data_IF_358488147298
#
_entry.id   IF_358488147298
#
_cell.length_a   1.000
_cell.length_b   1.000
_cell.length_c   1.000
_cell.angle_alpha   90.00
_cell.angle_beta   90.00
_cell.angle_gamma   90.00
#
_symmetry.space_group_name_H-M   'P 1'
#
loop_
_entity.id
_entity.type
_entity.pdbx_description
1 polymer ?
#
# COMPACT_ATOMS: atom_id res chain seq x y z
N UNK A 1 -22.40 -9.40 -17.55
CA UNK A 1 -21.94 -8.52 -19.42
C UNK A 1 -21.84 -7.53 -18.82
N UNK A 2 -22.68 -6.55 -18.26
CA UNK A 2 -22.41 -5.24 -17.79
C UNK A 2 -21.19 -4.79 -17.25
N UNK A 3 -20.74 -5.86 -15.97
CA UNK A 3 -19.58 -5.44 -15.26
C UNK A 3 -18.27 -5.90 -16.17
N UNK A 4 -18.29 -6.89 -17.12
CA UNK A 4 -17.14 -6.94 -17.96
C UNK A 4 -16.97 -5.49 -19.08
N UNK A 5 -18.23 -5.04 -19.67
CA UNK A 5 -17.91 -3.99 -20.48
C UNK A 5 -17.75 -2.70 -19.56
N UNK A 6 -17.82 -2.46 -18.52
CA UNK A 6 -17.39 -1.80 -17.90
C UNK A 6 -16.11 -1.85 -16.84
N UNK A 7 -15.36 -3.04 -16.47
CA UNK A 7 -14.03 -3.34 -16.42
C UNK A 7 -13.63 -3.03 -17.96
N UNK A 8 -13.86 -2.99 -19.16
CA UNK A 8 -12.82 -3.08 -20.08
C UNK A 8 -12.63 -1.53 -20.65
N UNK A 9 -13.10 -0.82 -19.81
CA UNK A 9 -13.38 1.05 -20.39
C UNK A 9 -12.96 1.42 -19.19
N UNK A 10 -12.51 0.82 -18.06
CA UNK A 10 -11.52 1.73 -16.54
C UNK A 10 -10.21 1.64 -16.66
N UNK A 11 -10.02 2.86 -16.92
CA UNK A 11 -7.88 2.84 -16.83
C UNK A 11 -7.68 2.25 -15.75
N UNK A 12 -8.31 2.07 -14.38
CA UNK A 12 -7.97 1.70 -13.50
C UNK A 12 -7.75 -0.12 -13.03
N UNK A 13 -8.78 -0.57 -14.23
CA UNK A 13 -8.60 -2.31 -14.15
C UNK A 13 -7.83 -2.78 -15.12
N UNK A 14 -7.32 -1.90 -16.38
CA UNK A 14 -5.85 -2.37 -17.21
C UNK A 14 -4.55 -1.71 -16.39
N UNK A 15 -4.96 -1.32 -15.60
CA UNK A 15 -3.34 -0.78 -14.17
C UNK A 15 -3.55 -1.98 -13.70
N UNK A 16 -4.27 -2.40 -12.79
CA UNK A 16 -3.97 -4.04 -12.07
C UNK A 16 -3.98 -5.07 -12.51
N UNK A 17 -3.93 -5.09 -13.59
CA UNK A 17 -3.55 -5.88 -15.18
C UNK A 17 -2.10 -6.20 -14.83
N UNK A 18 -1.28 -4.90 -14.89
CA UNK A 18 0.17 -4.59 -15.24
C UNK A 18 0.93 -4.42 -14.64
N UNK A 19 0.47 -3.83 -13.21
CA UNK A 19 1.48 -3.46 -11.82
C UNK A 19 1.15 -4.40 -10.87
N UNK A 20 2.14 -4.26 -10.04
CA UNK A 20 2.04 -5.48 -8.83
C UNK A 20 1.22 -4.96 -8.01
N UNK A 21 1.89 -3.20 -7.47
CA UNK A 21 0.94 -2.59 -6.52
C UNK A 21 0.32 -1.28 -7.19
N UNK A 22 -0.10 -0.63 -6.35
CA UNK A 22 -0.70 0.89 -6.71
C UNK A 22 0.27 2.08 -6.85
N UNK A 23 1.77 1.85 -6.26
CA UNK A 23 2.55 2.47 -5.77
C UNK A 23 3.22 3.98 -6.94
N UNK A 24 3.09 3.12 -8.34
CA UNK A 24 3.09 4.14 -9.56
C UNK A 24 1.95 4.77 -10.43
N UNK A 25 1.03 4.29 -9.41
CA UNK A 25 -0.63 4.71 -10.13
C UNK A 25 -0.30 6.56 -9.89
N UNK A 26 0.00 6.87 -8.60
CA UNK A 26 0.18 8.23 -8.00
C UNK A 26 1.64 8.57 -8.57
N UNK A 27 1.46 9.40 -8.41
CA UNK A 27 2.52 10.15 -8.64
C UNK A 27 2.49 11.50 -9.03
N UNK A 28 3.34 12.91 -7.93
CA UNK A 28 3.23 13.71 -8.34
C UNK A 28 4.81 14.84 -8.28
N UNK A 29 4.96 15.38 -8.94
CA UNK A 29 6.43 16.25 -8.89
C UNK A 29 5.75 17.50 -8.36
N UNK A 30 6.70 17.97 -7.46
CA UNK A 30 6.18 19.62 -7.40
C UNK A 30 7.37 20.46 -7.46
N UNK A 31 6.82 21.43 -7.59
CA UNK A 31 7.64 22.92 -8.07
C UNK A 31 6.84 24.09 -7.16
N UNK A 32 7.60 23.99 -6.11
CA UNK A 32 7.57 24.92 -5.04
C UNK A 32 8.66 26.02 -4.53
N UNK A 33 8.20 27.75 -4.38
CA UNK A 33 9.28 28.22 -3.75
C UNK A 33 10.22 27.81 -2.53
N UNK A 34 10.90 27.74 -2.91
CA UNK A 34 11.70 27.52 -1.64
C UNK A 34 11.76 27.97 -0.12
N UNK A 35 11.41 29.04 -0.50
CA UNK A 35 11.84 30.02 0.95
C UNK A 35 10.61 30.94 0.30
N UNK A 36 9.73 31.76 1.60
CA UNK A 36 8.96 32.81 1.12
C UNK A 36 8.59 33.86 2.15
N UNK A 37 8.64 35.00 2.02
CA UNK A 37 8.26 36.18 3.14
C UNK A 37 6.82 36.70 3.10
N UNK A 38 6.15 36.22 4.43
CA UNK A 38 4.68 36.46 4.16
C UNK A 38 4.52 37.53 5.74
N UNK A 39 3.78 38.67 5.22
CA UNK A 39 3.03 39.41 6.27
C UNK A 39 2.27 39.08 7.21
N UNK A 40 2.47 38.62 8.59
CA UNK A 40 1.62 38.27 9.55
C UNK A 40 0.13 39.45 9.60
N UNK A 41 -1.04 39.36 9.86
CA UNK A 41 -1.75 40.32 10.35
C UNK A 41 -1.29 41.58 11.57
N UNK A 42 -1.60 42.82 11.53
CA UNK A 42 -1.24 43.56 12.82
C UNK A 42 -2.66 42.81 13.83
N UNK A 43 -2.05 43.27 15.35
CA UNK A 43 -3.06 42.40 16.21
C UNK A 43 -4.76 43.76 16.28
N UNK A 44 -4.72 44.61 15.55
CA UNK A 44 -5.43 45.59 15.67
C UNK A 44 -6.54 45.56 14.13
N UNK A 45 -7.67 44.78 14.28
CA UNK A 45 -8.64 45.74 13.42
C UNK A 45 -8.64 46.31 12.44
N UNK A 46 -7.98 46.12 11.66
CA UNK A 46 -8.08 46.79 10.13
C UNK A 46 -8.38 45.46 8.90
N UNK A 47 -9.48 45.91 8.37
CA UNK A 47 -9.41 44.61 7.29
C UNK A 47 -8.80 45.14 6.30
N UNK A 48 -8.35 44.43 5.60
CA UNK A 48 -8.08 43.86 4.44
C UNK A 48 -7.20 42.30 4.77
N UNK A 49 -7.68 41.24 5.10
CA UNK A 49 -6.80 40.26 4.49
C UNK A 49 -6.78 39.86 3.55
N UNK A 50 -5.25 40.02 2.81
CA UNK A 50 -5.04 39.25 1.28
C UNK A 50 -4.13 38.02 2.20
N UNK A 51 -4.88 37.35 1.99
CA UNK A 51 -4.66 35.49 2.22
C UNK A 51 -3.17 35.52 1.02
N UNK A 52 -2.18 35.27 1.76
CA UNK A 52 -0.88 35.03 1.46
C UNK A 52 -1.36 33.85 0.87
N UNK A 53 -0.69 34.12 -0.25
CA UNK A 53 -0.68 32.70 -1.72
C UNK A 53 0.63 32.51 -1.86
N UNK A 54 0.78 31.06 -2.06
CA UNK A 54 1.53 30.59 -2.06
C UNK A 54 1.69 29.52 -3.51
N UNK A 55 2.56 30.25 -4.70
CA UNK A 55 2.28 29.78 -6.07
C UNK A 55 3.10 27.75 -5.84
N UNK A 56 2.12 27.06 -6.44
CA UNK A 56 2.61 25.96 -6.72
C UNK A 56 2.11 25.22 -7.78
N UNK A 57 2.91 24.67 -8.51
CA UNK A 57 3.34 23.91 -9.84
C UNK A 57 3.23 22.65 -9.65
N UNK A 58 2.08 21.68 -9.50
CA UNK A 58 2.38 20.46 -9.72
C UNK A 58 2.15 19.65 -10.91
N UNK A 59 2.81 18.18 -11.25
CA UNK A 59 2.78 17.84 -12.54
C UNK A 59 2.69 16.61 -11.74
N UNK A 60 1.39 15.73 -13.08
CA UNK A 60 1.13 14.13 -12.60
C UNK A 60 2.20 13.46 -13.53
N UNK A 61 3.42 12.63 -12.69
CA UNK A 61 3.82 11.55 -12.58
C UNK A 61 3.36 9.90 -12.89
N UNK A 62 1.89 9.92 -11.91
CA UNK A 62 1.45 8.94 -11.88
C UNK A 62 0.45 8.29 -13.22
N UNK A 63 -0.02 7.32 -13.28
CA UNK A 63 -0.93 6.55 -14.12
C UNK A 63 -1.89 6.50 -14.79
N UNK A 64 -2.96 7.08 -13.00
CA UNK A 64 -4.22 7.56 -13.57
C UNK A 64 -4.20 8.91 -13.74
N UNK A 65 -5.18 9.39 -14.04
CA UNK A 65 -6.03 10.52 -14.20
C UNK A 65 -6.28 11.48 -12.90
N UNK A 66 -6.31 12.44 -12.54
CA UNK A 66 -6.58 13.09 -11.31
C UNK A 66 -7.76 13.89 -11.36
N UNK A 67 -8.94 13.27 -10.77
CA UNK A 67 -9.88 13.44 -10.67
C UNK A 67 -10.36 14.59 -9.76
N UNK A 68 -10.95 15.99 -10.41
CA UNK A 68 -11.26 16.84 -9.51
C UNK A 68 -12.67 16.71 -9.21
N UNK A 69 -13.61 16.28 -9.28
CA UNK A 69 -15.01 16.06 -8.95
C UNK A 69 -14.92 14.32 -8.89
N UNK A 70 -15.87 14.04 -7.76
CA UNK A 70 -16.37 12.43 -7.61
C UNK A 70 -16.56 12.34 -5.76
N UNK A 71 -16.23 10.68 -6.06
CA UNK A 71 -16.56 10.80 -4.25
C UNK A 71 -15.25 10.54 -3.66
N UNK A 72 -14.42 10.28 -4.03
CA UNK A 72 -12.74 10.71 -3.74
C UNK A 72 -11.77 11.44 -4.48
N UNK A 73 -12.28 12.31 -4.86
CA UNK A 73 -11.37 13.54 -5.64
C UNK A 73 -10.13 13.90 -5.21
N UNK A 74 -9.06 13.97 -5.85
CA UNK A 74 -8.00 14.25 -5.76
C UNK A 74 -7.92 15.94 -5.53
N UNK A 75 -6.65 16.29 -4.37
CA UNK A 75 -6.44 17.72 -3.78
C UNK A 75 -5.43 17.81 -3.46
N UNK A 76 -5.14 19.15 -3.00
CA UNK A 76 -3.35 19.42 -2.88
C UNK A 76 -3.96 19.48 -1.56
N UNK A 77 -3.24 18.93 -0.12
CA UNK A 77 -3.17 19.23 1.00
C UNK A 77 -2.20 19.59 1.32
N UNK A 78 -1.69 20.98 2.20
CA UNK A 78 -0.57 21.41 3.32
C UNK A 78 -0.95 21.26 4.65
N UNK A 79 0.28 21.34 5.14
CA UNK A 79 0.54 21.45 6.61
C UNK A 79 1.53 22.26 7.23
N UNK A 80 1.15 22.72 8.08
CA UNK A 80 2.58 23.57 9.16
C UNK A 80 3.07 22.94 9.72
N UNK A 81 4.64 22.54 9.72
CA UNK A 81 5.34 22.67 10.72
C UNK A 81 6.20 23.72 11.05
N UNK A 82 7.41 23.17 12.51
CA UNK A 82 8.18 23.80 13.00
C UNK A 82 9.57 24.15 11.91
N UNK A 83 10.26 24.64 11.83
CA UNK A 83 11.22 25.43 11.35
C UNK A 83 12.05 24.34 11.00
N UNK A 84 12.73 22.94 11.42
CA UNK A 84 13.42 21.97 11.57
C UNK A 84 12.23 20.89 10.56
N UNK A 85 10.92 21.07 10.22
CA UNK A 85 10.35 20.28 10.10
C UNK A 85 10.01 19.11 11.07
N UNK A 86 10.43 18.55 11.83
CA UNK A 86 10.53 17.57 12.65
C UNK A 86 9.42 17.39 13.33
N UNK A 87 8.12 18.33 13.29
CA UNK A 87 6.80 18.01 14.05
C UNK A 87 5.86 18.97 13.38
N UNK A 88 4.44 18.82 13.21
CA UNK A 88 3.20 19.72 12.83
C UNK A 88 3.18 20.21 14.05
N UNK A 89 2.72 21.55 13.51
CA UNK A 89 1.91 22.69 14.29
C UNK A 89 0.20 22.13 13.97
N UNK A 90 -0.03 22.22 15.22
CA UNK A 90 -1.83 22.49 15.72
C UNK A 90 -2.48 23.37 15.02
N UNK A 91 -2.89 23.39 13.61
CA UNK A 91 -3.37 24.57 13.06
C UNK A 91 -4.10 23.35 11.60
N UNK A 92 -4.87 24.36 11.06
CA UNK A 92 -5.79 23.72 10.01
C UNK A 92 -5.41 22.99 8.74
N UNK A 93 -5.76 21.96 8.82
CA UNK A 93 -4.84 21.66 7.24
C UNK A 93 -5.44 22.29 6.26
N UNK A 94 -4.76 22.95 5.29
CA UNK A 94 -5.08 23.51 3.63
C UNK A 94 -5.73 22.02 3.24
N UNK A 95 -6.58 22.45 2.20
CA UNK A 95 -7.23 21.56 1.60
C UNK A 95 -7.53 22.19 0.21
N UNK A 96 -7.11 21.94 -1.50
CA UNK A 96 -7.21 22.52 -2.31
C UNK A 96 -7.73 21.54 -3.45
N UNK A 97 -8.93 21.97 -3.90
CA UNK A 97 -9.47 21.05 -4.73
C UNK A 97 -8.68 21.76 -6.11
N UNK A 98 -8.76 20.74 -7.14
CA UNK A 98 -7.60 20.99 -8.49
C UNK A 98 -8.78 21.39 -9.24
N UNK A 99 -8.33 22.40 -9.85
CA UNK A 99 -8.54 23.66 -10.79
C UNK A 99 -9.74 22.53 -12.39
N UNK A 100 -8.94 21.11 -12.18
CA UNK A 100 -9.12 20.32 -13.59
C UNK A 100 -9.14 19.03 -13.17
N UNK A 101 -9.25 17.91 -13.91
CA UNK A 101 -8.54 17.09 -14.02
C UNK A 101 -7.17 17.23 -14.69
N UNK A 102 -6.73 15.76 -14.15
CA UNK A 102 -5.13 16.33 -14.54
C UNK A 102 -4.67 14.97 -15.10
N UNK A 103 -5.01 14.84 -16.13
CA UNK A 103 -4.18 13.25 -16.94
C UNK A 103 -2.98 13.24 -16.59
N UNK A 104 -1.96 11.89 -16.64
CA UNK A 104 -0.98 11.60 -16.84
C UNK A 104 0.20 12.90 -17.52
N UNK A 105 1.43 12.50 -16.88
CA UNK A 105 1.98 13.92 -17.54
C UNK A 105 1.67 15.43 -17.77
N UNK A 106 0.74 16.12 -17.40
CA UNK A 106 0.00 17.21 -17.55
C UNK A 106 0.00 17.83 -16.07
N UNK A 107 0.36 19.14 -15.92
CA UNK A 107 0.35 20.00 -15.16
C UNK A 107 -0.28 20.69 -14.76
N UNK A 108 -0.48 21.44 -13.93
CA UNK A 108 -1.50 22.33 -13.14
C UNK A 108 -0.37 23.50 -12.46
N UNK A 109 -1.11 24.92 -12.46
CA UNK A 109 -0.83 25.89 -11.11
C UNK A 109 -1.56 26.06 -10.40
N UNK A 110 -1.97 26.12 -8.77
CA UNK A 110 -2.37 26.86 -7.50
C UNK A 110 -1.56 27.82 -7.02
N UNK A 111 -2.52 28.78 -6.86
CA UNK A 111 -2.13 29.78 -5.88
C UNK A 111 -2.91 29.49 -4.65
N UNK A 112 -2.09 28.94 -3.79
CA UNK A 112 -2.59 28.17 -2.75
C UNK A 112 -2.78 29.46 -1.59
N UNK A 113 -4.13 29.99 -0.89
CA UNK A 113 -4.12 30.82 0.25
C UNK A 113 -3.69 30.12 1.44
N UNK A 114 -2.87 30.40 2.11
CA UNK A 114 -2.36 30.16 3.17
C UNK A 114 -2.78 30.95 4.74
N UNK A 115 -3.54 30.80 5.15
CA UNK A 115 -3.07 30.99 6.49
C UNK A 115 -2.41 31.52 7.31
N UNK A 116 -1.99 32.61 7.88
CA UNK A 116 -0.57 32.85 8.66
C UNK A 116 -1.58 33.67 9.72
N UNK A 117 -2.56 33.85 10.36
CA UNK A 117 -3.14 34.81 11.20
C UNK A 117 -2.89 34.29 12.93
N UNK A 118 -2.38 32.91 12.87
CA UNK A 118 -2.01 31.62 13.86
C UNK A 118 -1.11 32.06 14.28
N UNK A 119 0.06 32.41 13.23
CA UNK A 119 1.38 31.81 13.73
C UNK A 119 2.03 33.77 13.61
N UNK A 120 2.94 33.06 15.41
CA UNK A 120 3.50 34.62 15.77
C UNK A 120 4.71 34.65 14.58
N UNK A 121 5.27 35.98 14.92
CA UNK A 121 6.78 35.88 13.88
C UNK A 121 7.85 34.65 14.42
N UNK A 122 8.15 34.54 13.27
CA UNK A 122 9.01 33.30 13.22
C UNK A 122 9.61 32.06 12.24
N UNK A 123 10.02 31.42 12.07
CA UNK A 123 10.47 30.62 10.87
C UNK A 123 9.05 29.26 10.73
N UNK A 124 8.52 28.99 9.61
CA UNK A 124 8.09 27.89 9.78
C UNK A 124 7.88 26.81 8.53
N UNK A 125 7.36 25.70 8.34
CA UNK A 125 7.15 25.16 7.12
C UNK A 125 6.31 24.63 6.46
N UNK A 126 5.61 25.00 5.70
CA UNK A 126 4.68 24.49 4.62
C UNK A 126 5.02 22.90 3.92
N UNK A 127 4.83 21.93 4.40
CA UNK A 127 4.60 20.93 3.55
C UNK A 127 3.24 20.50 2.97
N UNK A 128 3.64 20.19 1.54
CA UNK A 128 2.53 20.28 0.30
C UNK A 128 2.60 18.66 -0.20
N UNK A 129 1.38 18.19 -0.10
CA UNK A 129 0.96 16.55 -0.59
C UNK A 129 -0.35 16.58 -1.63
N UNK A 130 -0.24 15.47 -2.39
CA UNK A 130 -1.55 15.25 -3.19
C UNK A 130 -1.79 13.95 -2.26
N UNK A 131 -3.15 14.22 -2.39
CA UNK A 131 -4.20 13.30 -2.29
C UNK A 131 -5.24 12.93 -2.61
N UNK A 132 -5.18 11.40 -2.74
CA UNK A 132 -6.96 11.20 -3.46
C UNK A 132 -7.83 11.42 -1.75
N UNK A 133 -8.87 11.84 -1.76
CA UNK A 133 -9.69 12.16 -0.21
C UNK A 133 -10.11 10.99 -0.09
N UNK A 134 -10.11 10.40 1.29
CA UNK A 134 -10.93 9.36 1.57
C UNK A 134 -9.86 8.02 1.49
N UNK A 135 -8.81 8.08 0.68
CA UNK A 135 -7.87 6.93 0.13
C UNK A 135 -6.56 6.59 0.34
N UNK A 136 -6.32 7.50 0.13
CA UNK A 136 -4.60 7.76 0.03
C UNK A 136 -3.63 9.01 -0.05
N UNK A 137 -2.69 9.42 1.16
CA UNK A 137 -1.81 10.37 0.39
C UNK A 137 -0.23 9.81 -0.24
N UNK A 138 -0.25 10.54 -0.71
CA UNK A 138 0.31 9.67 -2.06
C UNK A 138 2.14 9.80 -1.50
N UNK A 139 2.50 10.29 -0.58
CA UNK A 139 4.02 9.83 0.66
C UNK A 139 3.81 8.68 0.89
N UNK A 140 2.55 7.64 0.99
CA UNK A 140 2.36 6.29 1.26
C UNK A 140 2.57 5.46 0.58
N UNK A 141 2.88 6.13 -0.70
CA UNK A 141 2.87 5.30 -2.32
C UNK A 141 4.65 5.41 -2.51
N UNK A 142 5.18 6.25 -1.78
CA UNK A 142 6.58 6.63 -2.04
C UNK A 142 6.95 8.03 -2.93
N UNK A 143 6.13 8.68 -3.31
CA UNK A 143 6.20 9.86 -3.41
C UNK A 143 6.41 11.12 -2.61
N UNK A 144 7.64 11.93 -2.74
CA UNK A 144 8.18 12.41 -1.56
C UNK A 144 7.44 13.71 -1.52
N UNK A 145 6.52 14.50 -0.70
CA UNK A 145 6.54 15.71 -0.21
C UNK A 145 7.18 17.11 -0.40
N UNK A 146 6.88 18.13 -1.22
CA UNK A 146 7.95 18.67 -1.23
C UNK A 146 7.69 20.19 0.08
N UNK A 147 8.20 21.03 0.32
CA UNK A 147 8.57 22.05 1.01
C UNK A 147 9.14 23.20 1.25
N UNK A 148 8.29 24.40 1.53
CA UNK A 148 8.36 25.70 1.43
C UNK A 148 8.84 26.11 2.96
N UNK A 149 10.22 26.99 3.05
CA UNK A 149 10.21 27.84 4.28
C UNK A 149 9.73 29.02 4.60
N UNK A 150 8.59 28.83 5.74
CA UNK A 150 7.67 30.14 5.69
C UNK A 150 8.28 31.16 6.90
N UNK A 151 8.78 32.88 6.42
CA UNK A 151 9.15 33.19 7.50
C UNK A 151 8.08 34.49 7.57
N UNK A 152 7.65 34.81 8.88
CA UNK A 152 6.73 35.63 9.27
C UNK A 152 7.16 36.95 9.74
N UNK A 153 7.13 38.08 9.05
CA UNK A 153 7.81 39.73 9.27
C UNK A 153 7.19 39.84 11.06
N UNK A 154 6.12 39.78 11.16
CA UNK A 154 5.35 40.58 12.15
C UNK A 154 3.82 39.59 12.17
N UNK A 155 3.44 39.69 13.49
CA UNK A 155 1.60 39.42 13.65
C UNK A 155 1.41 37.99 13.21
N UNK A 156 1.34 37.79 14.55
CA UNK A 156 0.27 36.70 15.21
C UNK A 156 0.18 37.09 16.70
N UNK A 157 -0.77 35.74 17.37
CA UNK A 157 -0.65 36.09 18.20
C UNK A 157 0.76 35.98 19.24
N UNK A 158 0.75 36.36 20.41
CA UNK A 158 2.03 35.79 21.29
C UNK A 158 2.42 34.87 21.90
N UNK A 159 1.34 33.52 21.84
CA UNK A 159 1.52 32.03 21.88
C UNK A 159 1.85 31.61 20.74
N UNK A 160 2.76 30.61 20.74
CA UNK A 160 2.59 29.70 19.38
C UNK A 160 2.12 28.60 19.19
N UNK A 161 1.26 27.70 18.11
CA UNK A 161 0.24 27.02 18.22
C UNK A 161 1.29 25.37 18.51
N UNK A 162 0.36 24.56 19.61
CA UNK A 162 0.85 23.33 19.92
C UNK A 162 1.70 22.61 18.95
N UNK A 163 2.63 22.45 19.53
CA UNK A 163 3.46 21.07 18.24
C UNK A 163 3.02 19.29 18.93
N UNK A 164 2.53 18.97 17.55
CA UNK A 164 1.81 17.54 17.40
C UNK A 164 3.02 16.86 17.20
N UNK A 165 3.17 15.11 17.18
CA UNK A 165 4.24 14.59 16.83
C UNK A 165 3.76 14.24 15.24
N UNK A 166 4.48 14.10 14.72
CA UNK A 166 4.24 13.60 13.14
C UNK A 166 4.00 12.03 12.99
N UNK A 167 2.94 11.66 12.78
CA UNK A 167 2.74 9.95 12.50
C UNK A 167 3.13 9.38 10.85
N UNK A 168 3.50 10.57 10.30
CA UNK A 168 4.12 9.98 9.21
C UNK A 168 5.57 9.48 8.68
N UNK A 169 5.93 8.52 10.17
CA UNK A 169 6.99 8.22 9.78
C UNK A 169 7.80 7.41 8.62
N UNK A 170 8.47 8.11 7.97
CA UNK A 170 8.51 7.78 6.83
C UNK A 170 8.04 6.94 5.98
N UNK A 171 7.14 7.08 4.76
CA UNK A 171 6.05 6.08 4.12
C UNK A 171 6.72 4.87 3.81
N UNK A 172 6.70 3.50 4.50
CA UNK A 172 8.01 2.51 3.69
C UNK A 172 7.68 2.14 2.78
N UNK A 173 8.81 2.61 2.24
CA UNK A 173 8.96 2.19 0.78
C UNK A 173 8.92 0.90 0.14
N UNK A 174 7.69 0.70 -0.63
CA UNK A 174 6.87 -0.35 -1.06
C UNK A 174 7.55 -1.09 -1.84
N UNK A 175 8.64 -1.79 -0.82
CA UNK A 175 9.38 -3.16 -1.82
C UNK A 175 8.67 -4.21 -2.65
N UNK A 176 9.41 -4.17 -4.30
CA UNK A 176 9.06 -4.86 -5.14
C UNK A 176 8.48 -6.43 -4.66
N UNK A 177 7.97 -7.20 -5.21
CA UNK A 177 8.11 -8.69 -4.83
C UNK A 177 9.09 -9.09 -5.40
N UNK A 178 9.67 -8.87 -6.24
CA UNK A 178 11.08 -9.57 -6.68
C UNK A 178 12.20 -9.05 -5.99
N UNK A 179 12.54 -8.06 -5.80
CA UNK A 179 13.34 -7.91 -4.29
C UNK A 179 12.98 -8.97 -3.09
N UNK A 180 11.53 -8.62 -2.94
CA UNK A 180 10.84 -9.66 -1.44
C UNK A 180 11.21 -11.31 -1.73
N UNK A 181 11.25 -11.58 -3.06
CA UNK A 181 11.63 -12.93 -3.06
C UNK A 181 13.20 -12.66 -3.35
N UNK A 182 13.74 -12.36 -4.03
CA UNK A 182 15.77 -12.07 -3.41
C UNK A 182 15.54 -12.11 -2.13
N UNK A 183 15.43 -11.51 -1.50
CA UNK A 183 15.50 -11.68 -0.01
C UNK A 183 15.25 -13.06 0.86
N UNK A 184 13.96 -13.49 0.54
CA UNK A 184 13.50 -14.19 0.76
C UNK A 184 14.29 -15.81 0.63
N UNK A 185 15.32 -15.94 -0.99
CA UNK A 185 16.45 -16.66 -1.60
C UNK A 185 17.26 -16.58 -0.77
N UNK A 186 17.30 -15.10 -0.59
CA UNK A 186 19.06 -15.25 0.86
C UNK A 186 19.08 -15.69 1.80
N UNK A 187 17.38 -15.70 2.81
CA UNK A 187 17.16 -16.11 4.25
C UNK A 187 17.64 -17.58 3.86
N UNK A 188 16.78 -18.32 2.65
CA UNK A 188 16.25 -19.89 2.41
C UNK A 188 18.28 -20.18 2.10
N UNK A 189 18.86 -19.73 1.45
CA UNK A 189 20.67 -19.96 1.67
C UNK A 189 21.28 -19.98 2.68
N UNK A 190 21.28 -19.11 4.07
CA UNK A 190 21.65 -19.41 4.72
C UNK A 190 21.30 -20.18 6.14
N UNK A 191 19.64 -20.77 6.16
CA UNK A 191 19.49 -20.78 7.45
C UNK A 191 18.39 -22.05 6.73
N UNK A 192 18.50 -23.38 5.09
CA UNK A 192 18.19 -24.08 4.31
C UNK A 192 16.93 -25.32 5.30
N UNK A 193 17.46 -25.40 6.21
CA UNK A 193 16.93 -26.68 6.96
C UNK A 193 15.77 -26.12 7.73
N UNK A 194 15.96 -25.40 9.05
CA UNK A 194 15.21 -24.72 9.85
C UNK A 194 14.18 -23.23 9.27
N UNK A 195 15.33 -22.70 8.19
CA UNK A 195 14.59 -22.03 8.30
C UNK A 195 15.15 -20.35 9.54
N UNK A 196 14.26 -19.21 9.09
CA UNK A 196 14.55 -18.36 9.96
C UNK A 196 13.57 -17.83 11.81
N UNK A 197 13.07 -19.01 11.46
CA UNK A 197 11.82 -19.32 12.27
C UNK A 197 9.99 -18.57 11.54
N UNK A 198 9.10 -19.61 12.19
CA UNK A 198 7.76 -19.20 11.35
C UNK A 198 7.52 -17.51 12.26
N UNK A 199 6.63 -16.63 11.16
CA UNK A 199 6.70 -15.63 10.87
C UNK A 199 8.09 -14.08 11.17
N UNK A 200 9.32 -14.79 10.67
CA UNK A 200 10.31 -13.90 11.28
C UNK A 200 10.92 -13.49 9.33
N UNK A 201 10.51 -13.99 8.50
CA UNK A 201 11.00 -13.07 7.09
C UNK A 201 10.39 -12.11 6.93
N UNK A 202 9.14 -11.22 7.50
CA UNK A 202 8.86 -10.07 7.57
C UNK A 202 9.55 -8.97 8.63
N UNK A 203 10.64 -9.91 9.14
CA UNK A 203 11.51 -8.90 10.54
C UNK A 203 12.89 -8.73 9.78
N UNK A 204 12.93 -9.84 8.97
CA UNK A 204 14.30 -9.96 8.25
C UNK A 204 15.20 -9.40 6.82
N UNK A 205 13.86 -9.45 6.45
CA UNK A 205 13.79 -9.25 4.67
C UNK A 205 14.47 -7.66 4.75
N UNK A 206 14.24 -6.74 5.04
CA UNK A 206 14.67 -5.24 5.02
C UNK A 206 16.37 -5.20 5.13
N UNK A 207 16.70 -5.68 5.98
CA UNK A 207 18.34 -6.06 6.63
C UNK A 207 18.66 -7.04 5.80
N UNK A 208 18.16 -8.25 4.80
CA UNK A 208 18.79 -8.46 3.81
C UNK A 208 18.85 -7.77 2.22
N UNK A 209 18.09 -6.98 2.58
CA UNK A 209 17.86 -5.78 1.55
C UNK A 209 18.70 -4.68 1.51
N UNK A 210 19.46 -4.79 2.46
CA UNK A 210 20.64 -3.18 3.51
C UNK A 210 19.16 -1.70 3.38
N UNK A 211 18.04 -2.23 3.60
CA UNK A 211 17.20 -1.16 4.00
C UNK A 211 17.47 -0.35 5.19
N UNK A 212 17.70 1.06 5.70
CA UNK A 212 17.89 1.31 7.16
C UNK A 212 16.38 1.10 7.81
N UNK A 213 15.36 1.10 7.34
CA UNK A 213 14.04 1.23 7.29
C UNK A 213 12.94 0.46 6.67
N UNK A 214 11.66 -0.07 6.78
CA UNK A 214 10.61 -0.76 6.51
C UNK A 214 9.67 -1.10 7.04
N UNK A 215 8.64 -1.97 6.43
CA UNK A 215 7.53 -2.47 7.04
C UNK A 215 7.97 -3.57 7.10
N UNK A 216 7.38 -3.84 8.93
CA UNK A 216 7.72 -5.26 9.33
C UNK A 216 6.06 -5.78 9.16
N UNK A 217 5.18 -6.02 8.87
CA UNK A 217 3.73 -6.42 7.82
C UNK A 217 4.08 -6.93 6.79
N UNK A 218 4.79 -6.85 6.24
CA UNK A 218 4.81 -7.22 4.18
C UNK A 218 5.38 -8.83 4.74
N UNK A 219 4.81 -9.77 4.09
CA UNK A 219 5.66 -10.77 3.74
C UNK A 219 5.92 -11.26 2.15
N UNK A 220 6.31 -11.96 1.90
CA UNK A 220 7.21 -12.16 0.67
C UNK A 220 5.98 -12.73 -0.24
N UNK A 221 4.94 -12.75 -0.48
CA UNK A 221 3.82 -12.74 -1.36
C UNK A 221 3.86 -13.94 -2.09
N UNK A 222 4.84 -15.06 -1.80
CA UNK A 222 4.50 -16.66 -2.02
C UNK A 222 4.64 -16.94 -1.20
N UNK A 223 3.67 -18.14 -0.92
CA UNK A 223 3.73 -19.05 0.15
C UNK A 223 4.82 -20.07 0.35
N UNK A 224 5.39 -20.28 -0.96
CA UNK A 224 6.19 -21.26 -0.88
C UNK A 224 7.40 -20.61 -0.19
N UNK A 225 8.14 -19.22 -0.92
CA UNK A 225 9.02 -18.73 -0.10
C UNK A 225 8.98 -18.37 0.85
N UNK A 226 7.83 -18.11 1.53
CA UNK A 226 7.71 -17.78 2.61
C UNK A 226 7.73 -19.04 3.72
N UNK A 227 7.29 -20.33 3.78
CA UNK A 227 7.57 -21.34 4.13
C UNK A 227 8.80 -21.57 4.20
N UNK A 228 9.64 -21.72 3.33
CA UNK A 228 10.42 -22.21 3.23
C UNK A 228 11.83 -20.83 4.27
N UNK A 229 11.53 -19.56 3.65
CA UNK A 229 12.63 -18.86 4.35
C UNK A 229 12.02 -18.71 5.88
N UNK A 230 10.87 -19.27 6.30
CA UNK A 230 10.53 -19.63 7.76
C UNK A 230 10.78 -20.39 8.62
N UNK A 231 10.93 -21.61 7.55
CA UNK A 231 10.51 -23.27 8.35
C UNK A 231 11.77 -24.03 7.80
N UNK A 232 12.26 -23.54 6.53
CA UNK A 232 13.26 -24.23 4.88
C UNK A 232 12.53 -25.73 5.24
N UNK A 233 13.56 -26.69 4.56
CA UNK A 233 12.90 -27.70 4.07
C UNK A 233 12.11 -28.46 5.10
N UNK A 234 12.36 -28.57 5.94
CA UNK A 234 11.61 -29.42 7.04
C UNK A 234 9.97 -28.47 7.08
N UNK A 235 9.94 -27.69 7.27
CA UNK A 235 8.19 -26.81 6.96
C UNK A 235 7.70 -27.52 5.50
N UNK A 236 8.62 -27.15 4.54
CA UNK A 236 7.97 -27.29 2.94
C UNK A 236 7.68 -28.71 2.96
N UNK A 237 8.38 -29.82 3.76
CA UNK A 237 7.86 -31.22 3.65
C UNK A 237 6.71 -31.31 4.84
N UNK A 238 7.12 -31.03 5.82
CA UNK A 238 5.55 -30.73 6.76
C UNK A 238 4.33 -30.54 5.54
N UNK A 239 4.45 -29.29 4.87
CA UNK A 239 3.48 -28.26 3.94
C UNK A 239 2.79 -29.41 2.72
N UNK A 240 3.69 -30.00 2.43
CA UNK A 240 3.69 -30.88 1.57
C UNK A 240 3.05 -32.32 1.64
N UNK A 241 3.26 -32.57 2.90
CA UNK A 241 2.65 -33.64 4.09
C UNK A 241 1.30 -33.13 4.05
N UNK A 242 1.25 -32.77 4.28
CA UNK A 242 -0.13 -32.18 4.77
C UNK A 242 -1.12 -31.73 3.50
N UNK A 243 -0.95 -31.50 2.58
CA UNK A 243 -1.49 -31.19 0.94
C UNK A 243 -1.84 -32.34 0.45
N UNK A 244 -0.26 -33.26 0.47
CA UNK A 244 -0.07 -34.58 -0.82
C UNK A 244 -1.09 -35.50 -0.51
N UNK A 245 -1.96 -36.07 0.77
CA UNK A 245 -2.59 -37.49 1.06
C UNK A 245 -3.82 -36.74 0.26
N UNK A 246 -4.85 -35.42 1.29
CA UNK A 246 -5.80 -35.27 0.42
C UNK A 246 -6.20 -35.25 -1.31
N UNK A 247 -4.73 -34.63 -1.93
CA UNK A 247 -4.68 -34.45 -3.45
C UNK A 247 -4.39 -35.65 -3.83
N UNK A 248 -3.89 -36.75 -3.54
CA UNK A 248 -3.77 -38.41 -3.96
C UNK A 248 -5.07 -39.09 -3.60
N UNK A 249 -5.93 -38.50 -3.01
CA UNK A 249 -7.18 -39.13 -2.31
C UNK A 249 -8.32 -38.67 -3.76
N UNK A 250 -8.31 -37.52 -3.76
CA UNK A 250 -9.02 -36.67 -4.90
C UNK A 250 -8.49 -37.65 -6.17
N UNK A 251 -7.35 -37.83 -6.79
CA UNK A 251 -6.84 -38.63 -7.91
C UNK A 251 -7.43 -39.66 -7.82
N UNK A 252 -7.29 -40.31 -6.84
CA UNK A 252 -7.71 -41.54 -7.03
C UNK A 252 -9.30 -41.79 -7.02
N UNK A 253 -9.98 -41.21 -6.20
CA UNK A 253 -11.18 -40.76 -6.75
C UNK A 253 -12.30 -41.01 -8.26
N UNK A 254 -11.28 -39.82 -8.23
CA UNK A 254 -11.45 -39.51 -9.62
C UNK A 254 -11.14 -40.63 -10.83
N UNK A 255 -10.04 -41.10 -10.72
CA UNK A 255 -9.88 -41.91 -11.79
C UNK A 255 -10.77 -43.36 -11.33
N UNK A 256 -11.18 -43.59 -10.19
CA UNK A 256 -11.43 -45.10 -9.88
C UNK A 256 -13.05 -45.51 -9.56
N UNK A 257 -13.82 -44.35 -9.20
CA UNK A 257 -15.08 -44.12 -8.93
C UNK A 257 -15.80 -43.99 -10.03
N UNK A 258 -17.27 -45.39 -10.16
CA UNK A 258 -18.34 -45.66 -11.15
C UNK A 258 -19.00 -44.84 -10.83
N UNK A 259 -19.12 -43.63 -9.93
CA UNK A 259 -20.58 -43.13 -9.86
C UNK A 259 -20.56 -41.32 -9.82
N UNK A 260 -20.18 -40.69 -10.86
CA UNK A 260 -20.42 -39.73 -11.59
C UNK A 260 -20.70 -38.67 -10.07
N UNK A 261 -21.75 -38.76 -9.82
CA UNK A 261 -21.46 -37.46 -8.69
C UNK A 261 -20.43 -37.24 -7.78
N UNK A 262 -20.09 -38.43 -7.55
CA UNK A 262 -18.47 -38.70 -6.50
C UNK A 262 -17.44 -38.42 -7.31
N UNK A 263 -17.61 -38.81 -8.48
CA UNK A 263 -16.27 -37.96 -9.83
C UNK A 263 -16.33 -36.73 -9.29
N UNK A 264 -17.53 -36.14 -9.79
CA UNK A 264 -17.82 -34.34 -9.81
C UNK A 264 -17.76 -33.99 -8.71
N UNK A 265 -18.01 -34.51 -7.21
CA UNK A 265 -17.51 -33.79 -6.44
C UNK A 265 -16.01 -33.54 -5.84
N UNK A 266 -15.27 -35.23 -6.44
CA UNK A 266 -13.59 -34.87 -6.22
C UNK A 266 -13.16 -34.46 -6.65
N UNK A 267 -13.79 -33.98 -8.38
CA UNK A 267 -12.97 -32.78 -9.24
C UNK A 267 -13.00 -31.72 -8.75
N UNK A 268 -14.16 -31.22 -8.19
CA UNK A 268 -15.08 -29.90 -7.78
C UNK A 268 -13.91 -29.48 -6.58
N UNK A 269 -13.87 -30.39 -5.69
CA UNK A 269 -12.71 -30.14 -4.35
C UNK A 269 -10.95 -30.21 -4.82
N UNK A 270 -10.85 -30.91 -6.12
CA UNK A 270 -9.59 -30.95 -6.53
C UNK A 270 -9.07 -29.57 -7.41
N UNK A 271 -9.93 -29.00 -8.07
CA UNK A 271 -9.81 -27.64 -8.63
C UNK A 271 -9.83 -26.90 -7.13
N UNK A 272 -11.02 -26.26 -6.47
CA UNK A 272 -10.82 -25.58 -5.25
C UNK A 272 -9.30 -25.85 -4.62
N UNK A 273 -8.74 -26.97 -4.44
CA UNK A 273 -7.38 -27.26 -3.72
C UNK A 273 -6.28 -26.71 -4.68
N UNK A 274 -6.81 -26.98 -5.75
CA UNK A 274 -5.58 -26.37 -7.18
C UNK A 274 -5.51 -24.79 -6.76
N UNK A 275 -6.64 -24.44 -7.20
CA UNK A 275 -6.59 -23.07 -6.84
C UNK A 275 -6.18 -22.10 -5.74
N UNK A 276 -6.19 -22.92 -4.99
CA UNK A 276 -5.46 -22.17 -3.48
C UNK A 276 -4.06 -22.28 -3.61
N UNK A 277 -3.28 -23.87 -4.10
CA UNK A 277 -1.93 -23.79 -4.70
C UNK A 277 -1.16 -23.12 -5.37
N UNK A 278 -2.27 -22.62 -6.68
CA UNK A 278 -1.63 -21.83 -7.63
C UNK A 278 -1.59 -20.69 -7.12
N UNK A 279 -2.37 -20.14 -6.45
CA UNK A 279 -2.90 -18.70 -5.59
C UNK A 279 -1.20 -18.60 -4.89
N UNK A 280 -1.08 -19.77 -4.16
CA UNK A 280 -0.35 -19.59 -3.50
C UNK A 280 1.50 -19.63 -4.15
N UNK A 281 1.30 -19.15 -5.06
CA UNK A 281 2.86 -18.74 -6.13
C UNK A 281 2.83 -17.31 -5.90
N UNK A 282 1.79 -16.64 -5.27
CA UNK A 282 1.47 -15.28 -6.11
C UNK A 282 1.40 -14.18 -4.41
N UNK A 283 0.72 -15.12 -3.49
CA UNK A 283 0.08 -14.63 -2.21
C UNK A 283 0.44 -15.60 -1.01
N UNK A 284 0.29 -15.35 0.00
CA UNK A 284 0.62 -15.85 1.35
C UNK A 284 -0.31 -15.89 2.11
N UNK A 285 -1.76 -16.07 1.34
CA UNK A 285 -3.01 -16.38 1.88
C UNK A 285 -3.04 -17.27 3.38
N UNK A 286 -2.48 -17.78 3.58
CA UNK A 286 -2.58 -18.63 4.52
C UNK A 286 -2.05 -17.88 6.41
N UNK A 287 -2.38 -16.82 6.47
CA UNK A 287 -1.90 -15.95 7.16
C UNK A 287 -3.77 -15.29 7.46
N UNK A 288 -3.93 -15.44 6.69
CA UNK A 288 -5.56 -14.67 7.19
C UNK A 288 -6.53 -16.06 7.16
N UNK A 289 -6.73 -15.85 8.50
CA UNK A 289 -7.67 -16.95 9.42
C UNK A 289 -9.05 -17.17 8.76
N UNK A 290 -9.74 -16.46 7.93
CA UNK A 290 -10.60 -16.97 6.81
C UNK A 290 -10.21 -17.87 5.70
N UNK A 291 -9.14 -17.84 5.21
CA UNK A 291 -9.02 -18.26 3.81
C UNK A 291 -8.21 -19.52 4.51
N UNK A 292 -7.48 -19.51 5.44
CA UNK A 292 -6.68 -20.76 5.91
C UNK A 292 -7.74 -21.84 6.82
N UNK A 293 -8.71 -21.18 7.20
CA UNK A 293 -9.80 -21.82 7.74
C UNK A 293 -10.54 -22.81 6.17
N UNK A 294 -11.08 -21.91 5.01
CA UNK A 294 -11.80 -22.51 3.41
C UNK A 294 -10.70 -23.52 3.38
N UNK A 295 -9.32 -23.47 2.93
CA UNK A 295 -8.49 -24.05 2.60
C UNK A 295 -8.41 -25.58 3.50
N UNK A 296 -8.28 -25.30 5.22
CA UNK A 296 -8.65 -26.62 6.14
C UNK A 296 -9.72 -27.81 5.72
N UNK A 297 -10.71 -26.65 5.59
CA UNK A 297 -12.00 -27.33 5.26
C UNK A 297 -12.10 -28.11 3.57
N UNK A 298 -11.53 -27.60 2.79
CA UNK A 298 -11.18 -28.30 1.23
C UNK A 298 -10.18 -29.59 1.25
N UNK A 299 -9.40 -29.18 2.34
CA UNK A 299 -8.40 -30.88 2.70
C UNK A 299 -8.86 -31.61 3.09
N UNK A 300 -10.33 -31.03 4.38
CA UNK A 300 -11.63 -32.38 5.27
C UNK A 300 -12.27 -32.82 3.82
N UNK A 301 -12.31 -31.99 3.21
CA UNK A 301 -13.63 -32.59 2.16
C UNK A 301 -12.85 -33.68 1.26
N UNK A 302 -11.28 -33.57 0.51
CA UNK A 302 -10.44 -34.24 0.09
C UNK A 302 -10.53 -35.74 0.98
N UNK A 303 -10.18 -35.32 2.04
CA UNK A 303 -9.56 -37.00 2.71
C UNK A 303 -11.14 -37.29 2.52
N UNK A 304 -12.24 -37.03 3.05
CA UNK A 304 -13.76 -37.82 3.55
C UNK A 304 -13.86 -38.18 1.98
N UNK A 305 -13.39 -38.29 1.17
CA UNK A 305 -13.83 -39.12 -0.15
C UNK A 305 -13.44 -40.58 0.17
N UNK A 306 -14.16 -41.67 -0.57
CA UNK A 306 -13.52 -42.83 -0.32
C UNK A 306 -13.22 -43.36 -2.06
N UNK A 307 -12.01 -43.87 -2.16
CA UNK A 307 -12.04 -44.77 -3.31
C UNK A 307 -13.14 -46.16 -3.74
N UNK A 308 -12.89 -46.15 -4.97
CA UNK A 308 -13.90 -47.70 -5.18
C UNK A 308 -12.58 -48.64 -4.94
N UNK A 309 -12.67 -49.46 -4.31
CA UNK A 309 -11.65 -50.50 -3.77
C UNK A 309 -12.54 -51.86 -4.48
N UNK A 310 -11.71 -52.21 -6.10
CA UNK A 310 -12.33 -53.37 -6.41
C UNK A 310 -12.03 -54.05 -5.67
N UNK A 311 -13.08 -55.10 -4.87
CA UNK A 311 -12.69 -56.35 -4.09
C UNK A 311 -12.50 -57.39 -4.92
N UNK A 312 -11.26 -58.29 -4.19
CA UNK A 312 -11.65 -59.60 -4.34
C UNK A 312 -12.66 -60.39 -3.64
#
# INVERSE_FOLDING_TARGET
MMMAVDAARDPVFDLRLVTENDADWYGAVYQVPQNIELHGNPASGASAASAASVGVDIRNEGRIVWTRDGVHPFVLTYHWLNADGSALLDLPEGELPLPRDVPPGASIHIDAPVDVAALPGGTYRLEWDMVEQDVVQFYERGWPNAQTLVTVDQGGPSQAPAVLPRDDSVAPWVVPRVNLWQAAVQLIQRNPVLGVGTDNFRHLYGAELGLDSWDERVQANNLYLEILADTGFLGLIAFAWLVGPPLMRVVGVVRTSRNLNQAYYAIGVGLALLAFLVHGLFDTFLTFIPTAGLFAICLGFALAQKPHVSGR
#
